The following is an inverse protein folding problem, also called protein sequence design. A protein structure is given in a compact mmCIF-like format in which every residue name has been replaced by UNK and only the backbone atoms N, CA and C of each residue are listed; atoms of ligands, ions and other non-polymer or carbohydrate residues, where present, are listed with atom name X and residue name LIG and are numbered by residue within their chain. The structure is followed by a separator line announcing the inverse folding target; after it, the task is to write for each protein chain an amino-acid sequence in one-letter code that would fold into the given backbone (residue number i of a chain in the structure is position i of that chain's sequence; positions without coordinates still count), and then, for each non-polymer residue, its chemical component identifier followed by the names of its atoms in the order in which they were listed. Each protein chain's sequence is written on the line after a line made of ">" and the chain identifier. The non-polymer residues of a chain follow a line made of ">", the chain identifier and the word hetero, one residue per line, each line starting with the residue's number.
data_IF_021715966333
#
_entry.id   IF_021715966333
#
_cell.length_a   1.000
_cell.length_b   1.000
_cell.length_c   1.000
_cell.angle_alpha   90.00
_cell.angle_beta   90.00
_cell.angle_gamma   90.00
#
_symmetry.space_group_name_H-M   'P 1'
#
loop_
_entity.id
_entity.type
_entity.pdbx_description
1 polymer ?
#
# COMPACT_ATOMS: atom_id res chain seq x y z
N UNK A 1 -60.77 24.37 -28.87
CA UNK A 1 -60.44 24.75 -27.49
C UNK A 1 -60.68 23.13 -26.82
N UNK A 2 -59.25 23.72 -25.73
CA UNK A 2 -59.43 22.90 -24.45
C UNK A 2 -58.28 23.24 -24.05
N UNK A 3 -58.29 23.13 -22.64
CA UNK A 3 -57.96 24.21 -21.35
C UNK A 3 -56.86 23.96 -20.78
N UNK A 4 -56.54 25.17 -20.51
CA UNK A 4 -55.20 25.16 -19.41
C UNK A 4 -55.76 25.09 -17.93
N UNK A 5 -54.93 24.08 -17.40
CA UNK A 5 -54.93 24.40 -15.56
C UNK A 5 -53.56 24.51 -15.33
N UNK A 6 -53.21 25.54 -14.38
CA UNK A 6 -51.94 25.89 -13.51
C UNK A 6 -52.36 25.37 -12.50
N UNK A 7 -50.98 24.64 -11.65
CA UNK A 7 -51.40 24.50 -10.24
C UNK A 7 -49.93 24.51 -9.13
N UNK A 8 -49.70 25.70 -9.13
CA UNK A 8 -49.13 26.71 -8.16
C UNK A 8 -49.26 25.67 -7.00
N UNK A 9 -48.99 25.38 -6.10
CA UNK A 9 -48.82 25.18 -4.27
C UNK A 9 -47.07 24.88 -4.10
N UNK A 10 -46.58 26.24 -4.02
CA UNK A 10 -46.65 26.55 -2.43
C UNK A 10 -45.73 25.46 -1.80
N UNK A 11 -44.44 26.24 -1.73
CA UNK A 11 -43.33 26.39 -0.62
C UNK A 11 -44.10 26.07 0.73
N UNK A 12 -44.33 24.84 1.85
CA UNK A 12 -44.52 25.13 2.91
C UNK A 12 -43.02 24.48 3.84
N UNK A 13 -43.15 25.01 4.71
CA UNK A 13 -42.13 25.62 5.37
C UNK A 13 -42.02 24.33 6.85
N UNK A 14 -40.71 23.86 6.83
CA UNK A 14 -39.97 23.57 8.14
C UNK A 14 -40.37 23.40 9.35
N UNK A 15 -40.42 22.17 9.93
CA UNK A 15 -39.81 22.08 11.08
C UNK A 15 -39.47 20.15 11.53
N UNK A 16 -38.06 19.82 11.86
CA UNK A 16 -37.99 18.90 13.37
C UNK A 16 -38.72 17.74 13.49
N UNK A 17 -38.16 16.83 13.17
CA UNK A 17 -38.09 15.19 13.90
C UNK A 17 -37.02 14.64 13.39
N UNK A 18 -36.21 14.26 14.73
CA UNK A 18 -35.26 12.95 14.95
C UNK A 18 -33.98 12.92 14.84
N UNK A 19 -33.01 13.04 15.44
CA UNK A 19 -31.90 12.98 15.24
C UNK A 19 -31.61 11.30 15.45
N UNK A 20 -30.84 10.73 14.84
CA UNK A 20 -29.72 9.63 14.76
C UNK A 20 -28.71 9.90 14.62
N UNK A 21 -27.69 10.09 15.66
CA UNK A 21 -26.30 10.21 15.92
C UNK A 21 -26.10 8.68 15.69
N UNK A 22 -25.70 8.44 14.18
CA UNK A 22 -24.88 6.62 14.09
C UNK A 22 -23.82 7.36 14.10
N UNK A 23 -23.50 6.70 15.69
CA UNK A 23 -22.66 6.36 16.27
C UNK A 23 -21.90 4.98 15.89
N UNK A 24 -20.48 4.98 15.02
CA UNK A 24 -19.95 3.57 14.98
C UNK A 24 -19.92 3.22 13.48
N UNK A 25 -19.54 3.39 12.05
CA UNK A 25 -18.60 2.72 11.91
C UNK A 25 -17.21 3.54 11.18
N UNK A 26 -16.41 3.59 12.59
CA UNK A 26 -15.46 3.65 11.97
C UNK A 26 -14.39 2.34 11.19
N UNK A 27 -15.02 2.17 9.49
CA UNK A 27 -14.10 1.72 8.56
C UNK A 27 -12.32 2.00 8.78
N UNK A 28 -12.01 1.59 9.70
CA UNK A 28 -10.59 1.58 9.26
C UNK A 28 -10.96 1.45 7.60
N UNK A 29 -9.83 2.27 7.14
CA UNK A 29 -9.19 2.56 5.69
C UNK A 29 -8.12 1.62 5.69
N UNK A 30 -8.62 0.12 5.62
CA UNK A 30 -7.39 -1.19 5.50
C UNK A 30 -7.17 -0.52 3.97
N UNK A 31 -6.30 -0.05 3.73
CA UNK A 31 -5.71 0.97 2.07
C UNK A 31 -6.41 -0.24 1.37
N UNK A 32 -7.19 -0.45 0.33
CA UNK A 32 -7.51 -0.70 -1.34
C UNK A 32 -5.86 -1.19 -1.55
N UNK A 33 -5.03 -2.04 -1.14
CA UNK A 33 -4.32 -3.03 -2.40
C UNK A 33 -4.87 -3.28 -2.84
N UNK A 34 -4.79 -3.33 -4.73
CA UNK A 34 -5.53 -4.51 -5.80
C UNK A 34 -4.60 -5.75 -5.31
N UNK A 35 -5.31 -6.41 -4.56
CA UNK A 35 -5.10 -7.95 -4.29
C UNK A 35 -6.00 -8.70 -5.44
N UNK A 36 -5.03 -8.51 -6.72
CA UNK A 36 -5.88 -9.60 -7.40
C UNK A 36 -6.12 -11.04 -6.59
N UNK A 37 -7.22 -11.54 -6.83
CA UNK A 37 -7.76 -12.65 -6.34
C UNK A 37 -6.35 -13.94 -6.80
N UNK A 38 -6.17 -15.14 -5.82
CA UNK A 38 -5.45 -15.98 -6.21
C UNK A 38 -5.52 -16.68 -7.24
N UNK A 39 -6.89 -16.56 -8.05
CA UNK A 39 -7.51 -17.32 -9.02
C UNK A 39 -6.80 -16.38 -10.32
N UNK A 40 -6.73 -15.47 -10.43
CA UNK A 40 -5.97 -14.35 -11.14
C UNK A 40 -4.25 -14.68 -11.60
N UNK A 41 -3.59 -15.10 -10.32
CA UNK A 41 -1.88 -15.12 -10.14
C UNK A 41 -1.48 -16.29 -11.45
N UNK A 42 -0.81 -15.64 -12.09
CA UNK A 42 0.13 -16.45 -13.08
C UNK A 42 1.65 -16.31 -12.78
N UNK A 43 2.72 -17.26 -12.59
CA UNK A 43 4.17 -16.84 -12.46
C UNK A 43 4.81 -16.65 -13.82
N UNK A 44 4.45 -17.35 -14.80
CA UNK A 44 4.72 -17.47 -16.21
C UNK A 44 4.30 -15.31 -16.80
N UNK A 45 2.85 -15.16 -15.97
CA UNK A 45 2.90 -13.55 -16.40
C UNK A 45 3.47 -12.58 -15.89
N UNK A 46 4.03 -12.96 -14.41
CA UNK A 46 4.97 -11.90 -13.62
C UNK A 46 6.29 -12.42 -14.42
N UNK A 47 7.12 -13.23 -14.68
CA UNK A 47 8.32 -13.34 -15.53
C UNK A 47 7.97 -12.54 -16.91
N UNK A 48 7.27 -12.70 -17.46
CA UNK A 48 6.89 -11.92 -19.11
C UNK A 48 7.06 -10.26 -18.29
N UNK A 49 6.28 -10.17 -17.82
CA UNK A 49 6.35 -8.22 -17.10
C UNK A 49 7.86 -8.23 -16.59
N UNK A 50 8.59 -8.85 -15.74
CA UNK A 50 9.27 -8.27 -15.31
C UNK A 50 10.89 -9.02 -15.99
N UNK A 51 10.61 -9.18 -17.10
CA UNK A 51 11.81 -8.96 -18.49
C UNK A 51 11.38 -7.58 -18.72
N UNK A 52 10.76 -6.40 -18.85
CA UNK A 52 10.50 -5.26 -19.20
C UNK A 52 11.37 -4.32 -17.89
N UNK A 53 11.20 -4.87 -17.30
CA UNK A 53 11.88 -4.01 -15.87
C UNK A 53 13.49 -3.92 -15.23
N UNK A 54 13.74 -3.22 -14.74
CA UNK A 54 15.64 -3.38 -14.67
C UNK A 54 16.07 -4.58 -13.44
N UNK A 55 17.00 -4.76 -13.34
CA UNK A 55 17.20 -6.13 -12.76
C UNK A 55 16.68 -5.57 -11.15
N UNK A 56 16.19 -6.50 -10.63
CA UNK A 56 16.07 -6.40 -8.98
C UNK A 56 16.74 -6.62 -8.55
N UNK A 57 17.41 -5.63 -7.44
CA UNK A 57 18.52 -5.85 -6.14
C UNK A 57 17.94 -6.14 -4.53
N UNK A 58 18.46 -7.32 -4.12
CA UNK A 58 17.79 -7.96 -2.64
C UNK A 58 18.99 -7.69 -2.09
N UNK A 59 18.82 -6.82 -0.18
CA UNK A 59 20.05 -7.13 0.24
C UNK A 59 19.48 -7.83 1.56
N UNK A 60 20.07 -8.76 2.08
CA UNK A 60 20.01 -9.54 3.79
C UNK A 60 20.48 -9.79 4.30
N UNK A 61 20.73 -9.77 5.51
CA UNK A 61 21.96 -10.28 6.56
C UNK A 61 22.44 -11.48 6.73
N UNK A 62 21.15 -12.38 6.26
CA UNK A 62 21.53 -13.78 6.43
C UNK A 62 22.68 -14.20 5.51
N UNK A 63 23.14 -13.79 4.56
CA UNK A 63 24.09 -14.22 3.39
C UNK A 63 23.51 -15.28 2.49
N UNK A 64 22.42 -15.55 2.55
CA UNK A 64 22.05 -16.60 1.44
C UNK A 64 21.24 -16.71 0.42
N UNK A 65 21.16 -14.69 0.68
CA UNK A 65 20.54 -14.27 -1.08
C UNK A 65 21.31 -13.97 -1.75
N UNK A 66 23.52 -14.36 -1.56
CA UNK A 66 23.72 -14.03 -2.71
C UNK A 66 23.50 -15.39 -3.60
N UNK A 67 23.64 -16.61 -3.20
CA UNK A 67 23.43 -18.04 -3.72
C UNK A 67 22.02 -18.31 -4.15
N UNK A 68 21.20 -17.59 -3.93
CA UNK A 68 19.96 -17.13 -4.77
C UNK A 68 19.23 -16.17 -5.40
N UNK A 69 20.32 -15.33 -5.74
CA UNK A 69 20.40 -14.42 -6.77
C UNK A 69 21.47 -15.17 -7.52
N UNK A 70 22.36 -15.78 -7.78
CA UNK A 70 23.07 -16.55 -8.63
C UNK A 70 22.39 -17.44 -9.21
N UNK A 71 21.36 -18.38 -8.49
CA UNK A 71 20.20 -19.70 -8.87
C UNK A 71 19.03 -19.15 -9.51
N UNK A 72 18.54 -18.19 -9.30
CA UNK A 72 17.46 -17.17 -9.76
C UNK A 72 17.30 -16.94 -11.17
N UNK A 73 18.44 -16.62 -11.80
CA UNK A 73 18.61 -16.63 -13.27
C UNK A 73 18.70 -17.58 -13.92
N UNK A 74 19.00 -18.82 -13.40
CA UNK A 74 18.91 -20.27 -14.04
C UNK A 74 17.87 -20.40 -13.80
N UNK A 75 16.78 -20.05 -13.06
CA UNK A 75 15.82 -21.05 -13.46
C UNK A 75 14.75 -19.93 -13.65
N UNK A 76 14.78 -19.04 -14.04
CA UNK A 76 13.80 -18.09 -14.27
C UNK A 76 14.37 -17.12 -15.69
N UNK A 77 15.68 -17.24 -16.00
CA UNK A 77 16.30 -16.21 -17.19
C UNK A 77 16.17 -14.73 -16.74
N UNK A 78 15.86 -14.44 -15.43
CA UNK A 78 15.80 -12.93 -15.18
C UNK A 78 16.77 -12.57 -13.64
N UNK A 79 17.45 -11.87 -14.40
CA UNK A 79 18.71 -10.80 -13.71
C UNK A 79 18.62 -10.46 -12.28
N UNK A 80 19.11 -11.21 -11.41
CA UNK A 80 18.69 -10.40 -9.94
C UNK A 80 20.51 -10.28 -9.47
N UNK A 81 20.07 -9.57 -8.60
CA UNK A 81 21.50 -9.13 -7.53
C UNK A 81 21.49 -9.50 -6.19
N UNK A 82 21.48 -10.25 -5.20
CA UNK A 82 22.22 -10.13 -3.94
C UNK A 82 23.07 -9.56 -3.47
N UNK A 83 22.94 -9.23 -2.46
CA UNK A 83 23.73 -8.30 -1.37
C UNK A 83 23.81 -8.76 -0.09
N UNK A 84 24.82 -9.05 0.59
CA UNK A 84 25.04 -9.54 1.90
C UNK A 84 25.33 -8.28 2.58
N UNK A 85 24.29 -7.74 3.74
CA UNK A 85 24.85 -6.99 4.74
C UNK A 85 25.55 -7.21 5.49
N UNK A 86 26.91 -6.88 6.06
CA UNK A 86 27.35 -6.79 6.77
C UNK A 86 26.92 -6.19 8.08
N UNK A 87 26.94 -7.01 9.70
CA UNK A 87 26.12 -6.05 10.55
C UNK A 87 26.85 -4.77 10.88
N UNK A 88 28.09 -4.29 10.25
CA UNK A 88 29.15 -3.14 10.18
C UNK A 88 28.56 -2.02 9.24
N UNK A 89 27.85 -2.31 8.51
CA UNK A 89 27.46 -1.19 7.57
C UNK A 89 26.10 -0.44 8.00
N UNK A 90 25.45 -0.78 9.42
CA UNK A 90 24.24 -0.04 9.82
C UNK A 90 25.28 0.93 10.84
N UNK A 91 25.54 1.95 10.14
CA UNK A 91 26.03 3.22 10.63
C UNK A 91 24.80 3.67 10.99
N UNK A 92 24.07 3.11 12.04
CA UNK A 92 22.65 4.18 12.54
C UNK A 92 23.58 5.36 13.22
N UNK A 93 23.09 6.32 12.39
CA UNK A 93 23.68 7.67 12.88
C UNK A 93 23.40 8.23 13.78
N UNK A 94 23.89 7.98 15.34
CA UNK A 94 23.51 8.19 16.86
C UNK A 94 23.37 9.81 16.39
N UNK A 95 21.90 9.94 16.56
CA UNK A 95 21.68 11.57 16.87
C UNK A 95 22.48 11.88 17.70
N UNK A 96 23.69 13.34 17.02
CA UNK A 96 24.23 14.31 17.87
C UNK A 96 23.97 14.00 19.60
N UNK A 97 24.47 13.70 20.46
CA UNK A 97 23.66 13.77 22.65
C UNK A 97 23.52 14.95 22.44
N UNK A 98 23.67 16.03 21.36
CA UNK A 98 22.59 17.42 21.71
C UNK A 98 20.95 17.25 21.42
N UNK A 99 20.58 16.18 20.96
CA UNK A 99 19.24 15.56 21.00
C UNK A 99 18.69 14.35 21.50
N UNK A 100 19.47 14.04 22.90
CA UNK A 100 19.15 12.84 23.71
C UNK A 100 18.16 13.66 24.44
N UNK A 101 16.84 13.99 24.04
CA UNK A 101 16.00 14.25 25.15
C UNK A 101 16.34 13.79 26.19
N UNK A 102 16.71 14.77 27.24
CA UNK A 102 16.82 14.39 28.90
C UNK A 102 15.06 13.41 29.28
N UNK A 103 15.28 12.40 30.00
CA UNK A 103 13.97 12.38 30.51
C UNK A 103 13.46 13.46 31.27
N UNK A 104 11.71 14.01 30.66
CA UNK A 104 11.53 14.77 31.88
C UNK A 104 11.00 13.99 32.94
N UNK A 105 11.70 14.38 34.38
CA UNK A 105 10.99 13.85 35.72
C UNK A 105 9.90 14.42 35.89
#
# INVERSE_FOLDING_TARGET
>A
MSTRRESRTLFDLHAAGVSVLAMGRRQGARGKGNRHPDSEYSLEALIEATKKEEPITVIDATGKIVSMAENFPKKYGLKATGVEMSGLDHEQKRPPAKYASTPST
#
